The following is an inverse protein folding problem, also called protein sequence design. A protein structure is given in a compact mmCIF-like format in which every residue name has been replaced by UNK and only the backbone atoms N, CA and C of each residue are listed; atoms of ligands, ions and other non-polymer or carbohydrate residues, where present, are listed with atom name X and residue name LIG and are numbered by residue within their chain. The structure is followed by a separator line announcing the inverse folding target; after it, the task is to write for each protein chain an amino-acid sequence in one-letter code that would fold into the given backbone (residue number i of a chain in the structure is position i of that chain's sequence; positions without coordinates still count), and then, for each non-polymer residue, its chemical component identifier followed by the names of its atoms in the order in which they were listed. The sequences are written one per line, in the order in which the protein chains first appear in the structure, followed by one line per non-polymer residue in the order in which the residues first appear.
data_IF_391950421619
#
_entry.id   IF_391950421619
#
_cell.length_a   1.000
_cell.length_b   1.000
_cell.length_c   1.000
_cell.angle_alpha   90.00
_cell.angle_beta   90.00
_cell.angle_gamma   90.00
#
_symmetry.space_group_name_H-M   'P 1'
#
loop_
_entity.id
_entity.type
_entity.pdbx_description
1 polymer ?
#
# COMPACT_ATOMS: atom_id res chain seq x y z
N UNK A 1 2.96 -80.59 -45.58
CA UNK A 1 1.37 -80.37 -45.52
C UNK A 1 1.45 -79.25 -44.65
N UNK A 2 1.49 -77.75 -45.24
CA UNK A 2 1.79 -76.48 -44.38
C UNK A 2 0.01 -75.95 -44.32
N UNK A 3 -0.55 -75.83 -42.95
CA UNK A 3 -1.52 -75.56 -42.52
C UNK A 3 -1.46 -74.13 -42.67
N UNK A 4 -2.50 -72.46 -43.28
CA UNK A 4 -1.85 -71.42 -43.07
C UNK A 4 -3.40 -71.31 -42.21
N UNK A 5 -2.98 -70.44 -40.62
CA UNK A 5 -4.56 -69.99 -40.00
C UNK A 5 -4.34 -68.08 -40.71
N UNK A 6 -5.55 -67.90 -41.55
CA UNK A 6 -5.89 -66.78 -41.16
C UNK A 6 -6.32 -65.87 -40.48
N UNK A 7 -6.21 -64.92 -39.72
CA UNK A 7 -6.40 -64.31 -38.65
C UNK A 7 -7.32 -63.43 -39.09
N UNK A 8 -8.07 -63.27 -38.85
CA UNK A 8 -9.33 -62.45 -38.82
C UNK A 8 -9.13 -61.31 -37.97
N UNK A 9 -8.97 -60.28 -38.45
CA UNK A 9 -8.95 -59.19 -37.10
C UNK A 9 -10.42 -58.03 -37.19
N UNK A 10 -10.71 -58.68 -36.19
CA UNK A 10 -11.90 -57.46 -36.19
C UNK A 10 -12.02 -56.35 -35.32
N UNK A 11 -12.20 -55.33 -36.31
CA UNK A 11 -12.41 -53.84 -35.91
C UNK A 11 -13.25 -53.24 -35.08
N UNK A 12 -13.05 -53.41 -33.74
CA UNK A 12 -14.33 -52.79 -32.70
C UNK A 12 -14.04 -51.19 -32.99
N UNK A 13 -15.07 -50.26 -33.31
CA UNK A 13 -15.24 -49.04 -33.75
C UNK A 13 -16.38 -48.54 -32.14
N UNK A 14 -15.43 -48.59 -30.68
CA UNK A 14 -15.72 -47.55 -30.55
C UNK A 14 -16.40 -46.40 -30.81
N UNK A 15 -17.93 -46.20 -30.66
CA UNK A 15 -18.02 -44.31 -31.14
C UNK A 15 -17.89 -43.55 -29.21
N UNK A 16 -17.38 -43.14 -29.14
CA UNK A 16 -16.73 -41.95 -28.13
C UNK A 16 -18.01 -41.18 -28.59
N UNK A 17 -19.33 -41.03 -27.55
CA UNK A 17 -20.34 -39.61 -27.15
C UNK A 17 -19.14 -38.75 -26.33
N UNK A 18 -19.09 -37.35 -27.12
CA UNK A 18 -18.67 -36.49 -25.95
C UNK A 18 -20.36 -35.75 -25.55
N UNK A 19 -20.17 -36.19 -24.67
CA UNK A 19 -21.44 -35.25 -23.59
C UNK A 19 -20.54 -34.28 -23.47
N UNK A 20 -21.29 -33.25 -23.93
CA UNK A 20 -20.31 -31.86 -23.47
C UNK A 20 -21.02 -31.65 -21.77
N UNK A 21 -20.88 -31.61 -20.65
CA UNK A 21 -21.32 -31.18 -19.84
C UNK A 21 -20.60 -29.83 -19.35
N UNK A 22 -20.96 -28.50 -19.52
CA UNK A 22 -20.97 -27.35 -18.88
C UNK A 22 -21.46 -27.72 -17.77
N UNK A 23 -20.39 -28.19 -17.31
CA UNK A 23 -20.15 -27.89 -15.17
C UNK A 23 -19.91 -26.61 -15.08
N UNK A 24 -20.41 -25.56 -15.61
CA UNK A 24 -19.75 -24.12 -14.73
C UNK A 24 -19.53 -24.18 -13.41
N UNK A 25 -18.79 -24.69 -13.00
CA UNK A 25 -18.34 -24.67 -11.71
C UNK A 25 -17.32 -23.27 -11.22
N UNK A 26 -18.42 -22.10 -11.11
CA UNK A 26 -17.93 -21.37 -10.01
C UNK A 26 -16.54 -21.65 -9.42
N UNK A 27 -15.92 -22.01 -9.23
CA UNK A 27 -14.28 -22.33 -8.22
C UNK A 27 -14.14 -21.00 -8.15
N UNK A 28 -14.96 -20.17 -7.02
CA UNK A 28 -14.52 -18.59 -6.34
C UNK A 28 -12.59 -19.14 -6.01
N UNK A 29 -12.04 -18.38 -6.65
CA UNK A 29 -10.81 -17.65 -6.53
C UNK A 29 -10.39 -17.69 -5.07
N UNK A 30 -9.43 -19.21 -4.09
CA UNK A 30 -9.15 -18.64 -2.76
C UNK A 30 -9.12 -16.86 -2.75
N UNK A 31 -9.82 -16.33 -1.86
CA UNK A 31 -9.64 -15.10 -1.54
C UNK A 31 -7.99 -15.20 -1.10
N UNK A 32 -6.92 -14.69 -1.83
CA UNK A 32 -5.79 -14.11 -1.49
C UNK A 32 -5.56 -13.54 0.29
N UNK A 33 -5.27 -14.75 0.90
CA UNK A 33 -5.41 -14.37 2.71
C UNK A 33 -4.20 -13.11 2.64
N UNK A 34 -5.06 -12.15 3.24
CA UNK A 34 -3.64 -10.89 3.27
C UNK A 34 -3.18 -11.09 4.42
N UNK A 35 -1.58 -10.89 3.98
CA UNK A 35 -0.18 -11.16 5.34
C UNK A 35 -0.25 -9.78 5.67
N UNK A 36 -0.22 -10.30 6.93
CA UNK A 36 -0.64 -8.80 8.12
C UNK A 36 1.16 -9.07 8.62
N UNK A 37 1.91 -7.80 7.95
CA UNK A 37 3.17 -7.91 8.64
C UNK A 37 3.46 -6.78 9.80
N UNK A 38 4.00 -7.74 10.64
CA UNK A 38 3.99 -6.44 12.37
C UNK A 38 5.28 -6.21 12.17
N UNK A 39 5.54 -4.67 12.62
CA UNK A 39 6.87 -4.03 13.33
C UNK A 39 6.93 -3.13 11.66
N UNK A 40 8.53 -2.96 11.58
CA UNK A 40 9.11 -1.96 10.59
C UNK A 40 9.20 -2.90 9.29
N UNK A 41 8.32 -2.46 8.29
CA UNK A 41 8.71 -2.91 6.98
C UNK A 41 9.02 -1.83 5.63
N UNK A 42 9.54 -2.50 4.74
CA UNK A 42 9.60 -1.41 3.76
C UNK A 42 8.69 -1.79 2.61
N UNK A 43 8.21 -0.82 2.20
CA UNK A 43 6.98 -0.69 1.48
C UNK A 43 7.04 -0.28 0.07
N UNK A 44 6.27 -0.49 -1.32
CA UNK A 44 6.02 0.01 -2.38
C UNK A 44 4.54 0.19 -2.91
N UNK A 45 4.47 1.13 -3.81
CA UNK A 45 3.82 1.84 -4.48
C UNK A 45 3.24 2.33 -5.83
N UNK A 46 2.81 1.86 -6.36
CA UNK A 46 2.63 2.33 -7.83
C UNK A 46 1.51 3.54 -7.70
N UNK A 47 1.79 5.07 -8.22
CA UNK A 47 1.25 6.15 -8.17
C UNK A 47 1.85 6.82 -9.63
N UNK A 48 0.50 6.95 -10.71
CA UNK A 48 0.68 7.83 -11.92
C UNK A 48 1.82 7.20 -13.01
N UNK A 49 2.35 5.35 -12.73
CA UNK A 49 3.12 5.05 -13.59
C UNK A 49 4.51 5.49 -12.55
N UNK A 50 4.59 5.66 -12.09
CA UNK A 50 5.78 5.76 -10.88
C UNK A 50 5.78 4.88 -9.05
N UNK A 51 7.31 4.10 -9.28
CA UNK A 51 6.91 3.31 -7.86
C UNK A 51 7.28 4.16 -6.98
N UNK A 52 6.50 4.42 -6.23
CA UNK A 52 6.65 4.92 -4.52
C UNK A 52 7.49 4.31 -3.66
N UNK A 53 7.59 4.64 -2.54
CA UNK A 53 8.41 3.69 -1.35
C UNK A 53 8.21 4.28 -0.47
N UNK A 54 8.06 3.34 0.88
CA UNK A 54 7.19 4.14 2.26
C UNK A 54 7.83 3.06 3.47
N UNK A 55 8.86 3.72 4.79
CA UNK A 55 8.50 2.57 5.72
C UNK A 55 6.98 2.78 6.20
N UNK A 56 6.76 1.40 6.66
CA UNK A 56 5.89 1.50 7.73
C UNK A 56 6.07 0.85 8.96
N UNK A 57 5.25 0.87 9.64
CA UNK A 57 5.39 0.64 11.18
C UNK A 57 4.19 0.28 12.23
N UNK A 58 4.37 -1.39 12.03
CA UNK A 58 2.61 -1.30 12.30
C UNK A 58 2.80 -2.22 14.02
N UNK A 59 2.52 -1.90 14.75
CA UNK A 59 2.73 -2.79 16.26
C UNK A 59 2.12 -3.76 16.31
N UNK A 60 3.26 -4.00 17.78
CA UNK A 60 2.99 -5.66 17.89
C UNK A 60 1.63 -5.87 18.36
N UNK A 61 0.93 -5.06 18.97
CA UNK A 61 -0.50 -4.58 19.47
C UNK A 61 -1.16 -5.37 18.63
N UNK A 62 -1.56 -4.87 17.52
CA UNK A 62 -1.85 -4.78 16.49
C UNK A 62 -2.94 -6.16 16.38
N UNK A 63 -4.54 -5.76 16.26
CA UNK A 63 -5.62 -6.48 16.02
C UNK A 63 -6.71 -6.02 14.74
N UNK A 64 -6.63 -6.86 13.62
CA UNK A 64 -7.24 -6.79 12.55
C UNK A 64 -8.56 -6.77 12.30
N UNK A 65 -9.22 -7.41 13.90
CA UNK A 65 -10.86 -6.83 14.13
C UNK A 65 -11.04 -5.56 14.92
N UNK A 66 -10.50 -4.71 14.83
CA UNK A 66 -10.19 -3.42 15.67
C UNK A 66 -9.64 -2.43 14.86
N UNK A 67 -10.73 -1.30 14.58
CA UNK A 67 -10.26 -0.17 13.55
C UNK A 67 -8.82 0.70 14.24
N UNK A 68 -8.03 0.40 13.41
CA UNK A 68 -6.83 1.39 13.79
C UNK A 68 -6.17 2.68 13.35
N UNK A 69 -6.28 3.47 14.34
CA UNK A 69 -5.53 5.08 13.72
C UNK A 69 -4.33 4.77 12.86
N UNK A 70 -4.08 6.00 11.81
CA UNK A 70 -3.03 5.92 11.18
C UNK A 70 -2.07 7.39 11.29
N UNK A 71 -0.89 7.13 11.53
CA UNK A 71 -0.09 8.19 10.95
C UNK A 71 0.72 8.62 10.22
N UNK A 72 0.78 9.28 9.07
CA UNK A 72 1.81 9.64 8.08
C UNK A 72 2.54 10.95 8.35
N UNK A 73 3.89 10.42 8.43
CA UNK A 73 4.54 11.31 9.08
C UNK A 73 5.65 11.76 7.70
N UNK A 74 5.96 12.92 7.35
CA UNK A 74 6.17 13.14 5.91
C UNK A 74 7.55 14.36 6.66
N UNK A 75 8.90 13.74 5.51
CA UNK A 75 10.09 14.72 6.30
C UNK A 75 9.96 15.98 5.65
N UNK A 76 10.94 16.68 5.93
CA UNK A 76 11.63 17.98 5.66
C UNK A 76 12.18 17.42 3.48
N UNK A 77 12.29 18.82 3.27
CA UNK A 77 12.87 18.68 1.43
C UNK A 77 15.01 18.25 2.12
N UNK A 78 14.95 17.28 1.44
CA UNK A 78 15.94 16.22 1.03
C UNK A 78 16.16 15.39 2.23
N UNK A 79 15.27 15.12 2.73
CA UNK A 79 14.94 14.05 3.96
C UNK A 79 14.63 12.48 2.74
N UNK A 80 14.84 11.51 3.91
CA UNK A 80 14.89 10.45 3.72
C UNK A 80 14.17 9.00 4.38
N UNK A 81 12.83 8.87 4.04
CA UNK A 81 11.88 7.99 4.79
C UNK A 81 12.35 7.01 5.69
N UNK A 82 13.36 5.87 5.36
CA UNK A 82 14.16 5.24 5.97
C UNK A 82 14.92 6.08 6.99
N UNK A 83 15.70 7.22 6.97
CA UNK A 83 16.17 7.97 7.89
C UNK A 83 15.37 8.20 9.22
N UNK A 84 14.27 8.75 8.96
CA UNK A 84 12.63 9.40 9.25
C UNK A 84 12.47 8.41 9.80
N UNK A 85 12.10 7.12 9.55
CA UNK A 85 11.96 5.70 10.25
C UNK A 85 13.30 5.22 11.52
N UNK A 86 14.16 5.45 11.03
CA UNK A 86 15.48 4.71 12.19
C UNK A 86 16.30 5.64 12.96
N UNK A 87 15.75 7.30 12.63
CA UNK A 87 16.24 8.29 13.51
C UNK A 87 15.82 8.18 15.26
N UNK A 88 16.88 8.33 15.62
CA UNK A 88 17.02 8.31 17.27
C UNK A 88 16.27 9.50 18.44
N UNK A 89 16.29 10.63 17.27
CA UNK A 89 15.80 11.96 18.09
C UNK A 89 14.57 11.99 18.26
N UNK A 90 13.94 12.94 19.87
CA UNK A 90 12.95 12.73 19.71
C UNK A 90 11.09 13.05 18.99
N UNK A 91 11.69 14.30 17.89
CA UNK A 91 10.90 14.40 16.98
C UNK A 91 10.20 13.42 15.96
N UNK A 92 11.15 12.06 15.57
CA UNK A 92 10.86 11.11 14.23
C UNK A 92 10.56 9.46 15.14
N UNK A 93 10.21 9.40 15.95
CA UNK A 93 10.33 8.16 16.68
C UNK A 93 8.68 7.90 16.63
N UNK A 94 7.76 7.74 15.67
CA UNK A 94 6.53 7.51 15.94
C UNK A 94 6.52 6.33 16.92
N UNK A 95 7.23 5.29 15.70
CA UNK A 95 7.10 3.85 16.28
C UNK A 95 7.07 3.39 17.26
N UNK A 96 8.01 3.96 18.58
CA UNK A 96 8.26 3.78 19.86
C UNK A 96 6.80 4.65 20.67
N UNK A 97 6.50 5.35 19.93
CA UNK A 97 4.77 5.91 20.54
C UNK A 97 3.95 5.25 19.81
N UNK A 98 4.02 4.40 18.85
CA UNK A 98 3.05 3.89 17.99
C UNK A 98 2.54 2.37 18.52
N UNK A 99 3.53 1.67 19.37
CA UNK A 99 3.49 0.56 20.18
C UNK A 99 2.55 0.65 21.85
N UNK A 100 2.85 1.91 22.36
CA UNK A 100 1.49 2.69 23.64
C UNK A 100 0.73 2.89 22.87
N UNK A 101 0.33 3.92 21.78
CA UNK A 101 -0.92 4.51 21.05
C UNK A 101 -1.52 3.71 20.34
N UNK A 102 -1.12 2.28 20.20
CA UNK A 102 -1.76 1.37 19.36
C UNK A 102 -2.15 1.78 17.89
N UNK A 103 -1.61 2.91 17.07
CA UNK A 103 -1.58 3.37 15.75
C UNK A 103 -0.49 2.57 14.93
N UNK A 104 -0.96 2.51 13.50
CA UNK A 104 0.04 2.36 12.22
C UNK A 104 0.61 3.49 12.38
N UNK A 105 1.96 3.77 11.63
CA UNK A 105 2.90 4.74 11.05
C UNK A 105 3.71 4.33 10.36
N UNK A 106 3.38 5.55 9.14
CA UNK A 106 3.68 5.28 8.05
C UNK A 106 4.59 6.59 7.49
N UNK A 107 6.05 6.58 6.80
CA UNK A 107 6.84 6.82 6.26
C UNK A 107 6.85 7.17 5.03
N UNK A 108 6.57 8.06 3.91
CA UNK A 108 6.42 8.21 2.20
C UNK A 108 7.69 8.53 2.28
N UNK A 109 8.06 8.54 1.49
CA UNK A 109 8.79 8.96 0.61
C UNK A 109 9.10 10.23 -0.40
N UNK A 110 9.32 10.93 -0.41
CA UNK A 110 9.27 12.04 -1.19
C UNK A 110 9.70 11.81 -2.46
N UNK A 111 9.32 12.89 -3.54
CA UNK A 111 10.30 12.42 -4.93
C UNK A 111 11.28 13.36 -5.19
N UNK A 112 12.07 12.77 -6.02
CA UNK A 112 13.49 14.11 -6.90
C UNK A 112 13.08 14.75 -7.43
N UNK A 113 12.89 16.30 -7.42
CA UNK A 113 11.87 17.41 -7.82
C UNK A 113 13.41 18.35 -8.73
N UNK A 114 13.03 19.54 -9.39
CA UNK A 114 13.16 20.33 -9.97
C UNK A 114 15.19 20.68 -9.26
N UNK A 115 15.13 20.62 -7.81
CA UNK A 115 16.43 20.79 -7.37
C UNK A 115 17.30 19.43 -6.67
N UNK A 116 16.84 18.58 -7.39
CA UNK A 116 17.90 17.00 -7.04
C UNK A 116 17.63 16.77 -5.53
N UNK A 117 16.44 17.65 -5.05
CA UNK A 117 16.40 17.09 -3.18
C UNK A 117 14.77 16.19 -3.44
N UNK A 118 14.95 15.02 -2.94
CA UNK A 118 13.37 14.49 -2.42
C UNK A 118 12.60 15.96 -1.36
N UNK A 119 11.49 16.15 -1.67
CA UNK A 119 10.34 17.18 -1.32
C UNK A 119 9.09 16.45 -1.55
N UNK A 120 7.83 16.99 -1.12
CA UNK A 120 6.82 17.50 -1.21
C UNK A 120 5.59 18.29 -1.99
N UNK A 121 4.85 18.00 -2.99
CA UNK A 121 4.24 18.89 -3.59
C UNK A 121 2.67 19.51 -2.69
N UNK A 122 2.49 19.80 -2.00
CA UNK A 122 1.26 20.19 -1.36
C UNK A 122 -0.02 20.40 -2.07
N UNK A 123 0.28 20.58 -3.14
CA UNK A 123 -0.80 20.91 -4.42
C UNK A 123 -1.07 22.50 -4.58
N UNK A 124 -0.01 23.11 -4.20
CA UNK A 124 -0.13 24.72 -4.48
C UNK A 124 0.28 25.54 -6.03
N UNK A 125 -0.13 24.24 -6.69
CA UNK A 125 0.15 25.28 -8.32
C UNK A 125 1.44 25.12 -8.65
N UNK A 126 2.54 24.98 -7.89
CA UNK A 126 3.82 24.90 -7.66
C UNK A 126 4.42 23.71 -8.86
N UNK A 127 3.92 22.64 -8.83
CA UNK A 127 3.70 21.54 -9.87
C UNK A 127 2.61 21.72 -11.04
N UNK A 128 3.70 21.69 -12.16
CA UNK A 128 3.05 21.68 -13.74
C UNK A 128 2.15 20.59 -13.92
N UNK A 129 2.35 19.90 -13.23
CA UNK A 129 1.53 18.01 -13.42
C UNK A 129 0.56 18.02 -12.16
N UNK A 130 -0.54 18.60 -12.76
CA UNK A 130 -1.58 17.92 -11.45
C UNK A 130 -1.92 16.32 -11.09
N UNK A 131 -1.36 15.66 -11.86
CA UNK A 131 -1.04 14.33 -11.37
C UNK A 131 0.08 13.87 -10.67
N UNK A 132 0.91 14.38 -10.75
CA UNK A 132 1.68 14.48 -9.60
C UNK A 132 2.09 14.78 -8.42
N UNK A 133 0.93 15.93 -7.64
CA UNK A 133 0.75 16.40 -6.66
C UNK A 133 0.69 14.93 -5.67
N UNK A 134 1.35 15.74 -4.41
CA UNK A 134 1.51 14.00 -3.19
C UNK A 134 -0.01 14.14 -2.60
N UNK A 135 -0.36 15.12 -2.79
CA UNK A 135 -2.22 14.81 -2.05
C UNK A 135 -2.70 13.55 -2.54
N UNK A 136 -3.23 13.51 -4.10
CA UNK A 136 -3.58 12.19 -4.64
C UNK A 136 -2.34 10.95 -4.43
N UNK A 137 -1.28 11.26 -4.12
CA UNK A 137 -0.57 10.41 -3.55
C UNK A 137 -0.98 9.86 -2.17
N UNK A 138 -0.59 10.68 -1.73
CA UNK A 138 -1.23 9.98 0.18
C UNK A 138 -2.88 9.38 -0.09
N UNK A 139 -3.37 10.34 -0.62
CA UNK A 139 -5.16 9.63 -0.75
C UNK A 139 -5.08 7.69 -1.03
N UNK A 140 -4.13 7.49 -2.06
CA UNK A 140 -3.76 6.47 -2.60
C UNK A 140 -2.98 5.28 -1.89
N UNK A 141 -2.13 6.11 -0.60
CA UNK A 141 -1.58 5.48 0.31
C UNK A 141 -2.47 5.01 1.28
N UNK A 142 -3.05 6.01 2.28
CA UNK A 142 -3.92 5.65 2.78
C UNK A 142 -5.10 4.85 2.44
N UNK A 143 -5.81 4.28 0.59
CA UNK A 143 -6.28 3.10 0.60
C UNK A 143 -5.98 2.28 0.37
N UNK A 144 -4.36 2.30 0.04
CA UNK A 144 -3.64 0.93 -0.18
C UNK A 144 -3.48 0.20 1.48
N UNK A 145 -3.44 0.82 2.29
CA UNK A 145 -2.55 0.96 3.38
C UNK A 145 -4.02 -0.09 4.55
N UNK A 146 -5.46 0.72 3.64
CA UNK A 146 -6.62 -0.11 4.43
C UNK A 146 -7.13 -1.02 3.66
N UNK A 147 -6.66 -1.37 2.67
CA UNK A 147 -6.99 -2.49 2.31
C UNK A 147 -6.25 -3.99 2.66
N UNK A 148 -4.89 -3.63 3.27
CA UNK A 148 -4.09 -5.01 4.22
C UNK A 148 -4.57 -4.86 5.73
N UNK A 149 -5.02 -3.49 6.02
CA UNK A 149 -4.94 -3.38 7.77
C UNK A 149 -6.38 -2.49 7.78
N UNK A 150 -7.21 -2.91 8.83
CA UNK A 150 -8.49 -2.02 9.03
C UNK A 150 -7.85 -1.24 10.02
N UNK A 151 -7.91 -0.05 9.01
CA UNK A 151 -7.87 1.56 9.65
C UNK A 151 -9.04 2.05 10.16
N UNK A 152 -8.84 2.88 11.19
CA UNK A 152 -9.84 4.10 10.92
C UNK A 152 -9.68 5.04 10.83
N UNK A 153 -10.66 5.27 9.48
CA UNK A 153 -10.76 6.47 8.66
C UNK A 153 -11.11 7.47 9.22
N UNK A 154 -11.66 7.48 9.68
CA UNK A 154 -11.70 8.84 10.77
C UNK A 154 -10.84 9.03 11.96
N UNK A 155 -10.22 8.15 11.94
CA UNK A 155 -8.48 8.93 13.06
C UNK A 155 -7.63 8.89 11.78
N UNK A 156 -7.24 9.11 11.02
CA UNK A 156 -5.81 9.12 10.18
C UNK A 156 -5.05 10.66 10.26
N UNK A 157 -4.27 10.81 10.46
CA UNK A 157 -3.20 11.78 11.19
C UNK A 157 -2.19 12.35 9.99
N UNK A 158 -2.00 13.74 10.12
CA UNK A 158 -0.57 14.06 9.05
C UNK A 158 0.54 14.69 9.94
N UNK A 159 1.42 14.29 9.93
CA UNK A 159 2.60 15.12 10.35
C UNK A 159 3.81 15.18 9.81
N UNK A 160 4.75 16.28 9.96
CA UNK A 160 5.70 16.58 9.04
C UNK A 160 6.64 17.96 9.49
N UNK A 161 7.99 17.80 8.91
CA UNK A 161 8.86 18.62 9.53
C UNK A 161 9.06 19.51 8.44
N UNK A 162 9.64 21.02 8.39
CA UNK A 162 9.67 21.82 7.39
C UNK A 162 8.74 21.76 5.98
N UNK A 163 9.18 21.38 4.66
CA UNK A 163 8.50 20.89 3.60
C UNK A 163 7.50 20.05 3.75
N UNK A 164 7.77 18.73 4.58
CA UNK A 164 7.31 17.70 5.22
C UNK A 164 5.60 18.46 5.53
N UNK A 165 5.51 19.60 6.96
CA UNK A 165 4.95 20.06 7.26
C UNK A 165 4.04 21.17 6.65
N UNK A 166 4.38 21.41 5.37
CA UNK A 166 3.57 22.04 4.33
C UNK A 166 2.76 21.16 3.93
N UNK A 167 2.99 20.05 3.69
CA UNK A 167 2.29 18.49 3.23
C UNK A 167 1.46 18.69 3.73
N UNK A 168 1.89 18.38 5.22
CA UNK A 168 0.06 18.25 6.18
C UNK A 168 -0.55 19.11 6.15
N UNK A 169 -0.19 20.52 6.00
CA UNK A 169 -0.80 21.71 5.94
C UNK A 169 -1.85 21.37 4.79
N UNK A 170 -0.87 21.36 3.60
CA UNK A 170 -1.98 21.39 2.17
C UNK A 170 -3.11 19.77 2.35
N UNK A 171 -2.58 18.66 3.29
CA UNK A 171 -3.60 17.95 3.19
C UNK A 171 -4.88 18.47 4.06
N UNK A 172 -4.77 18.98 5.08
CA UNK A 172 -6.00 19.45 6.14
C UNK A 172 -6.56 20.57 5.37
N UNK A 173 -6.05 21.44 4.04
CA UNK A 173 -6.67 22.35 3.65
C UNK A 173 -7.61 21.94 2.59
N UNK A 174 -6.60 20.62 1.66
CA UNK A 174 -7.47 20.38 0.84
C UNK A 174 -8.01 19.17 0.63
N UNK A 175 -7.91 18.54 1.76
CA UNK A 175 -8.48 17.28 1.97
C UNK A 175 -9.51 16.95 3.07
N UNK A 176 -9.78 17.96 3.69
CA UNK A 176 -10.33 18.05 5.52
C UNK A 176 -11.16 16.68 5.58
N UNK A 177 -11.92 16.05 4.90
CA UNK A 177 -12.72 14.75 5.17
C UNK A 177 -11.97 13.15 5.12
N UNK A 178 -10.74 13.65 4.91
CA UNK A 178 -9.27 12.29 4.69
C UNK A 178 -8.59 12.78 6.02
N UNK A 179 -8.22 13.73 6.76
CA UNK A 179 -7.44 14.21 8.01
C UNK A 179 -7.95 14.47 9.00
N UNK A 180 -8.12 13.61 10.10
CA UNK A 180 -8.58 13.91 11.19
C UNK A 180 -7.60 15.32 11.72
N UNK A 181 -6.49 15.22 12.08
CA UNK A 181 -5.98 16.43 12.63
C UNK A 181 -4.46 15.91 11.88
N UNK A 182 -3.70 17.62 12.15
CA UNK A 182 -1.59 17.43 11.75
C UNK A 182 -1.62 18.40 12.59
N UNK A 183 0.22 17.78 12.87
CA UNK A 183 0.91 18.24 13.39
C UNK A 183 2.53 18.56 12.33
N UNK A 184 2.93 20.18 13.03
CA UNK A 184 3.45 20.97 11.49
C UNK A 184 4.88 20.88 12.90
N UNK A 185 6.45 20.79 12.56
CA UNK A 185 7.19 21.18 12.93
C UNK A 185 8.07 21.94 11.99
N UNK A 186 8.88 23.06 12.35
CA UNK A 186 9.25 24.38 11.45
C UNK A 186 10.62 24.72 11.74
#
# INVERSE_FOLDING_TARGET
MKLNYSLLTILIFTLFSCENENSDSNELDPAEEVQIELGKTNQTIEHNGITRTYVQYVPNSYNHENPTPLVINFHGNGGDAQAYADSTGDFYQFHNVSESGKFIVVYPQGVIRVKGAAEWDPGDNSSTNINDNDLFFTEKLIENIDKTYNIDLTKVYAVGFSNGGMMAYGLACKRPTKIAAIGIMS
#
